data_IF_724001608629
#
_entry.id   IF_724001608629
#
_cell.length_a   1.000
_cell.length_b   1.000
_cell.length_c   1.000
_cell.angle_alpha   90.00
_cell.angle_beta   90.00
_cell.angle_gamma   90.00
#
_symmetry.space_group_name_H-M   'P 1'
#
loop_
_entity.id
_entity.type
_entity.pdbx_description
1 polymer ?
#
# COMPACT_ATOMS: atom_id res chain seq x y z
N UNK A 1 26.19 -1.07 -8.50
CA UNK A 1 24.91 -0.29 -7.38
C UNK A 1 24.68 0.93 -9.21
N UNK A 2 25.24 1.25 -9.76
CA UNK A 2 24.68 1.90 -10.35
C UNK A 2 23.06 1.62 -11.86
N UNK A 3 23.16 0.41 -11.81
CA UNK A 3 22.17 -0.10 -12.47
C UNK A 3 20.36 0.21 -11.30
N UNK A 4 21.26 -0.21 -9.67
CA UNK A 4 20.41 0.33 -9.21
C UNK A 4 19.51 2.08 -9.24
N UNK A 5 20.62 2.84 -9.02
CA UNK A 5 20.43 4.22 -8.74
C UNK A 5 19.16 4.75 -10.69
N UNK A 6 19.95 4.13 -11.47
CA UNK A 6 19.30 4.53 -12.31
C UNK A 6 17.98 4.21 -12.69
N UNK A 7 17.51 2.99 -12.03
CA UNK A 7 16.48 2.24 -12.38
C UNK A 7 15.59 2.98 -11.47
N UNK A 8 16.42 3.11 -10.30
CA UNK A 8 15.33 4.22 -9.36
C UNK A 8 15.13 5.75 -9.33
N UNK A 9 16.02 6.31 -10.05
CA UNK A 9 15.69 7.88 -10.63
C UNK A 9 14.74 7.48 -11.85
N UNK A 10 14.79 6.57 -12.69
CA UNK A 10 13.51 6.10 -13.53
C UNK A 10 12.25 5.77 -13.38
N UNK A 11 11.76 4.85 -11.66
CA UNK A 11 10.84 5.09 -11.41
C UNK A 11 10.49 6.03 -10.28
N UNK A 12 10.91 6.83 -10.15
CA UNK A 12 10.83 7.57 -8.81
C UNK A 12 10.91 7.46 -7.83
N UNK A 13 11.56 6.66 -7.28
CA UNK A 13 12.12 6.05 -5.98
C UNK A 13 11.62 4.68 -5.42
N UNK A 14 11.47 4.61 -4.20
CA UNK A 14 10.78 3.14 -4.08
C UNK A 14 10.09 3.32 -2.37
N UNK A 15 9.07 4.38 -2.65
CA UNK A 15 8.37 4.57 -1.67
C UNK A 15 6.69 3.90 -1.77
N UNK A 16 6.71 3.70 -3.17
CA UNK A 16 5.70 2.36 -3.36
C UNK A 16 5.73 0.84 -3.37
N UNK A 17 5.11 0.31 -2.94
CA UNK A 17 5.13 -1.16 -3.12
C UNK A 17 5.47 -1.57 -4.23
N UNK A 18 4.74 -1.10 -6.20
CA UNK A 18 5.29 -1.00 -7.23
C UNK A 18 6.70 -0.65 -7.16
N UNK A 19 7.15 0.29 -7.05
CA UNK A 19 8.52 0.36 -7.46
C UNK A 19 9.61 -0.31 -6.42
N UNK A 20 9.35 -0.89 -5.11
CA UNK A 20 10.00 -1.50 -4.53
C UNK A 20 10.03 -2.48 -5.22
N UNK A 21 8.90 -3.59 -5.88
CA UNK A 21 9.03 -4.73 -6.64
C UNK A 21 9.75 -4.68 -7.59
N UNK A 22 9.67 -3.15 -8.25
CA UNK A 22 10.98 -3.16 -9.66
C UNK A 22 11.94 -3.27 -9.61
N UNK A 23 12.38 -2.86 -7.82
CA UNK A 23 14.26 -2.82 -7.54
C UNK A 23 14.58 -4.17 -7.32
N UNK A 24 13.52 -4.89 -6.31
CA UNK A 24 14.25 -6.18 -5.89
C UNK A 24 14.94 -7.05 -6.48
N UNK A 25 14.89 -7.01 -8.00
CA UNK A 25 15.67 -8.34 -8.91
C UNK A 25 16.97 -7.46 -9.08
N UNK A 26 16.80 -5.97 -8.61
CA UNK A 26 18.47 -5.58 -8.50
C UNK A 26 19.11 -5.43 -7.14
N UNK A 27 18.55 -5.45 -6.53
CA UNK A 27 18.88 -5.59 -5.09
C UNK A 27 19.85 -6.76 -4.80
N UNK A 28 18.54 -7.98 -5.10
CA UNK A 28 19.31 -9.23 -4.78
C UNK A 28 20.02 -9.81 -6.10
N UNK A 29 20.23 -9.34 -6.90
CA UNK A 29 21.57 -9.31 -7.31
C UNK A 29 23.06 -8.70 -6.71
N UNK A 30 22.94 -7.85 -6.60
CA UNK A 30 23.53 -6.72 -5.54
C UNK A 30 24.23 -7.76 -4.56
N UNK A 31 22.73 -8.67 -3.74
CA UNK A 31 22.86 -9.52 -2.14
C UNK A 31 23.57 -10.60 -2.30
N UNK A 32 23.56 -11.08 -3.30
CA UNK A 32 24.37 -12.47 -3.70
C UNK A 32 25.63 -11.89 -4.11
N UNK A 33 26.27 -10.77 -4.75
CA UNK A 33 27.89 -10.72 -5.23
C UNK A 33 28.34 -10.08 -3.47
N UNK A 34 27.35 -9.49 -3.04
CA UNK A 34 28.05 -9.32 -1.38
C UNK A 34 28.26 -10.16 -1.07
N UNK A 35 27.22 -11.63 -0.79
CA UNK A 35 27.50 -12.85 -0.41
C UNK A 35 28.48 -13.28 -0.32
N UNK A 36 29.09 -13.86 -1.88
CA UNK A 36 30.37 -14.09 -2.56
C UNK A 36 31.35 -13.38 -1.89
N UNK A 37 31.55 -12.39 -1.58
CA UNK A 37 32.65 -11.40 -1.10
C UNK A 37 32.61 -11.80 0.52
N UNK A 38 31.12 -12.23 1.47
CA UNK A 38 31.64 -12.13 2.44
C UNK A 38 31.50 -14.03 2.55
N UNK A 39 31.67 -14.66 1.66
CA UNK A 39 32.01 -16.24 1.77
C UNK A 39 30.43 -16.90 2.56
N UNK A 40 29.11 -16.05 2.25
CA UNK A 40 28.14 -17.08 2.48
C UNK A 40 27.51 -17.63 2.07
N UNK A 41 26.87 -18.75 2.12
CA UNK A 41 26.05 -19.54 1.31
C UNK A 41 25.07 -18.78 0.46
N UNK A 42 24.52 -19.10 -0.62
CA UNK A 42 23.28 -18.57 -1.37
C UNK A 42 22.02 -19.00 -0.17
N UNK A 43 21.91 -19.77 0.82
CA UNK A 43 20.67 -20.16 1.92
C UNK A 43 20.92 -18.94 2.77
N UNK A 44 22.31 -18.82 3.01
CA UNK A 44 22.22 -17.29 4.09
C UNK A 44 21.56 -16.44 2.95
N UNK A 45 21.85 -16.18 2.39
CA UNK A 45 21.60 -14.37 1.39
C UNK A 45 20.03 -15.05 1.57
N UNK A 46 19.27 -16.07 0.86
CA UNK A 46 18.20 -15.94 1.01
C UNK A 46 17.46 -15.69 2.33
N UNK A 47 18.05 -16.24 3.25
CA UNK A 47 17.42 -15.76 4.12
C UNK A 47 17.24 -14.26 4.74
N UNK A 48 18.26 -13.89 4.46
CA UNK A 48 18.41 -12.31 4.90
C UNK A 48 16.93 -11.49 3.77
N UNK A 49 17.26 -11.74 2.82
CA UNK A 49 16.14 -11.68 1.73
C UNK A 49 15.14 -11.40 2.33
N UNK A 50 14.60 -12.62 2.98
CA UNK A 50 13.11 -13.14 3.45
C UNK A 50 12.95 -12.00 5.00
N UNK A 51 14.17 -11.80 5.60
CA UNK A 51 13.81 -10.93 7.03
C UNK A 51 13.28 -9.95 6.24
N UNK A 52 14.43 -9.25 5.10
CA UNK A 52 14.15 -7.57 4.71
C UNK A 52 13.01 -7.62 4.08
N UNK A 53 12.46 -8.23 3.30
CA UNK A 53 11.01 -8.64 2.63
C UNK A 53 9.79 -8.38 3.52
N UNK A 54 10.26 -8.92 4.67
CA UNK A 54 8.85 -8.58 6.03
C UNK A 54 8.95 -7.63 6.67
N UNK A 55 10.39 -6.74 6.79
CA UNK A 55 10.31 -5.16 7.24
C UNK A 55 9.71 -4.45 6.29
N UNK A 56 10.25 -4.82 5.16
CA UNK A 56 9.60 -3.70 4.04
C UNK A 56 7.76 -3.50 4.29
N UNK A 57 7.67 -4.92 3.91
CA UNK A 57 5.87 -5.26 4.06
C UNK A 57 5.32 -4.80 5.50
N UNK A 58 5.90 -4.59 6.42
CA UNK A 58 5.57 -4.14 7.31
C UNK A 58 5.85 -2.34 7.89
N UNK A 59 6.62 -1.94 6.98
CA UNK A 59 6.59 -0.30 7.23
C UNK A 59 5.90 -0.18 6.17
N UNK A 60 5.39 -1.08 4.79
CA UNK A 60 4.10 -0.51 3.56
C UNK A 60 2.80 -0.31 4.67
N UNK A 61 2.98 -1.30 5.54
CA UNK A 61 1.93 -1.38 6.08
C UNK A 61 1.55 -0.20 7.39
N UNK A 62 2.63 0.40 8.47
CA UNK A 62 2.48 0.75 8.77
C UNK A 62 1.90 2.37 8.38
N UNK A 63 2.68 2.77 7.22
CA UNK A 63 2.29 3.99 6.62
C UNK A 63 1.25 3.97 6.27
N UNK A 64 0.56 2.69 5.91
CA UNK A 64 -0.81 2.79 5.20
C UNK A 64 -2.03 3.07 6.35
N UNK A 65 -1.41 2.08 7.45
CA UNK A 65 -2.18 2.60 8.73
C UNK A 65 -2.55 4.02 9.40
N UNK A 66 -1.42 4.96 9.31
CA UNK A 66 -1.05 6.08 9.79
C UNK A 66 -1.39 7.28 9.02
N UNK A 67 -1.59 6.56 7.74
CA UNK A 67 -2.54 7.60 6.44
C UNK A 67 -4.28 7.14 6.47
N UNK A 68 -4.48 6.21 7.27
CA UNK A 68 -5.67 5.67 7.64
C UNK A 68 -6.38 6.38 8.79
N UNK A 69 -5.67 6.73 9.73
CA UNK A 69 -5.91 7.69 11.19
C UNK A 69 -5.92 8.54 10.63
N UNK A 70 -5.00 9.41 9.98
CA UNK A 70 -5.03 10.60 9.72
C UNK A 70 -5.97 11.44 8.61
N UNK A 71 -6.56 10.34 7.86
CA UNK A 71 -8.19 10.31 6.95
C UNK A 71 -9.64 10.07 8.33
N UNK A 72 -9.69 9.45 9.32
CA UNK A 72 -10.22 9.06 10.61
C UNK A 72 -10.20 10.34 11.54
N UNK A 73 -9.58 11.18 11.51
CA UNK A 73 -9.18 12.79 12.17
C UNK A 73 -10.63 13.71 11.73
N UNK A 74 -10.87 13.12 10.85
CA UNK A 74 -12.58 13.99 10.24
C UNK A 74 -13.65 13.04 10.00
N UNK A 75 -14.55 13.13 11.50
CA UNK A 75 -15.66 12.43 11.27
C UNK A 75 -16.56 13.34 10.62
N UNK A 76 -16.70 12.24 9.03
CA UNK A 76 -18.00 11.90 8.42
C UNK A 76 -19.11 11.40 9.33
N UNK A 77 -20.15 12.35 9.36
CA UNK A 77 -21.01 12.43 10.39
C UNK A 77 -21.88 11.43 9.33
N UNK A 78 -22.11 10.53 10.03
CA UNK A 78 -23.33 9.26 9.41
C UNK A 78 -24.10 10.39 8.62
N UNK A 79 -24.07 9.98 7.06
CA UNK A 79 -25.34 10.77 6.26
C UNK A 79 -26.39 10.07 6.91
N UNK A 80 -27.36 9.99 7.62
CA UNK A 80 -28.58 9.83 8.03
C UNK A 80 -29.64 9.54 6.66
N UNK A 81 -29.70 8.46 6.04
CA UNK A 81 -30.76 8.29 5.32
C UNK A 81 -31.88 8.82 5.56
N UNK A 82 -32.79 9.99 4.92
CA UNK A 82 -33.73 10.73 5.12
C UNK A 82 -34.87 9.84 4.56
N UNK A 83 -35.40 9.15 5.75
CA UNK A 83 -36.30 8.44 4.52
C UNK A 83 -37.56 9.27 4.82
N UNK A 84 -37.64 10.17 3.14
CA UNK A 84 -38.36 10.54 2.51
C UNK A 84 -39.87 10.21 2.80
N UNK A 85 -40.76 9.91 3.76
CA UNK A 85 -42.40 10.04 3.94
C UNK A 85 -42.52 11.43 2.84
N UNK A 86 -42.77 10.50 1.61
CA UNK A 86 -43.77 11.48 0.44
C UNK A 86 -44.97 10.86 1.01
N UNK A 87 -45.36 12.01 1.72
CA UNK A 87 -47.04 12.61 1.46
C UNK A 87 -47.51 13.55 0.48
N UNK A 88 -48.50 13.16 -0.23
CA UNK A 88 -48.99 13.85 -1.58
C UNK A 88 -50.33 13.07 -1.80
N UNK A 89 -51.74 13.18 -1.63
CA UNK A 89 -52.29 14.06 -2.15
C UNK A 89 -52.88 14.31 -3.38
N UNK A 90 -53.80 14.37 -4.50
CA UNK A 90 -55.27 14.21 -4.02
C UNK A 90 -56.22 14.01 -4.60
N UNK A 91 -56.88 13.78 -4.34
CA UNK A 91 -58.69 13.76 -4.43
C UNK A 91 -59.34 12.79 -6.10
N UNK A 92 -60.08 11.86 -5.91
CA UNK A 92 -61.55 11.68 -6.68
C UNK A 92 -62.85 11.17 -5.68
N UNK A 93 -63.77 12.20 -5.70
CA UNK A 93 -64.94 11.90 -5.04
C UNK A 93 -66.10 11.12 -5.11
N UNK A 94 -66.35 10.70 -4.56
CA UNK A 94 -68.50 10.28 -4.19
C UNK A 94 -69.13 10.75 -3.11
N UNK A 95 -70.01 11.21 -3.20
CA UNK A 95 -70.87 12.01 -2.20
C UNK A 95 -71.86 10.56 -2.30
N UNK A 96 -72.51 10.73 -1.02
CA UNK A 96 -73.60 9.59 0.00
C UNK A 96 -73.37 8.17 0.18
#
# INVERSE_FOLDING_TARGET
>A
FDKLEAKAREIGGATERRQIELLKPIIHEIDREIGKILGLSDFEVYAIQNAVDQMVERRIAGVRETRRHAIRGEEEIPELEETNEEVSGDNQATLN
#
